data_IF_015745878798
#
_entry.id   IF_015745878798
#
_cell.length_a   1.000
_cell.length_b   1.000
_cell.length_c   1.000
_cell.angle_alpha   90.00
_cell.angle_beta   90.00
_cell.angle_gamma   90.00
#
_symmetry.space_group_name_H-M   'P 1'
#
loop_
_entity.id
_entity.type
_entity.pdbx_description
1 polymer ?
#
# COMPACT_ATOMS: atom_id res chain seq x y z
N UNK A 1 16.73 -14.90 9.99
CA UNK A 1 16.00 -14.43 8.86
C UNK A 1 14.53 -14.21 9.51
N UNK A 2 14.73 -13.93 11.32
CA UNK A 2 14.14 -13.39 11.80
C UNK A 2 14.57 -12.50 12.80
N UNK A 3 13.73 -11.68 13.07
CA UNK A 3 14.12 -10.17 13.91
C UNK A 3 12.61 -10.39 15.15
N UNK A 4 12.91 -9.49 16.27
CA UNK A 4 11.91 -9.14 17.16
C UNK A 4 10.47 -8.95 16.91
N UNK A 5 10.61 -7.76 15.74
CA UNK A 5 9.02 -7.94 15.41
C UNK A 5 8.64 -8.38 14.53
N UNK A 6 9.12 -9.02 14.01
CA UNK A 6 8.60 -10.61 13.14
C UNK A 6 8.20 -11.67 14.29
N UNK A 7 8.66 -11.91 15.49
CA UNK A 7 7.85 -12.21 16.49
C UNK A 7 6.81 -11.79 17.02
N UNK A 8 6.66 -10.68 16.82
CA UNK A 8 5.27 -10.33 17.95
C UNK A 8 4.40 -10.06 16.46
N UNK A 9 4.72 -9.90 15.41
CA UNK A 9 3.99 -9.73 14.34
C UNK A 9 3.10 -11.04 13.92
N UNK A 10 4.22 -12.05 13.76
CA UNK A 10 3.84 -13.09 12.37
C UNK A 10 3.26 -14.09 13.47
N UNK A 11 2.29 -14.69 13.73
CA UNK A 11 1.52 -15.78 14.06
C UNK A 11 1.92 -16.94 13.75
N UNK A 12 2.76 -18.06 14.65
CA UNK A 12 3.37 -19.27 14.58
C UNK A 12 4.47 -19.15 13.73
N UNK A 13 5.76 -17.93 13.44
CA UNK A 13 6.70 -18.34 12.89
C UNK A 13 7.43 -19.35 13.52
N UNK A 14 8.15 -19.86 12.48
CA UNK A 14 8.95 -20.94 12.92
C UNK A 14 9.63 -21.27 11.37
N UNK A 15 10.96 -22.05 11.39
CA UNK A 15 11.97 -22.78 9.92
C UNK A 15 10.27 -23.07 9.37
N UNK A 16 10.83 -23.48 7.79
CA UNK A 16 10.29 -24.21 7.01
C UNK A 16 11.08 -25.49 7.35
N UNK A 17 10.28 -26.67 7.44
CA UNK A 17 10.41 -28.03 7.36
C UNK A 17 10.94 -28.71 6.16
N UNK A 18 11.45 -29.97 6.50
CA UNK A 18 12.39 -30.48 4.93
C UNK A 18 11.35 -30.55 4.10
N UNK A 19 10.12 -31.78 4.62
CA UNK A 19 8.84 -31.58 3.74
C UNK A 19 8.12 -30.37 3.26
N UNK A 20 8.05 -29.03 3.29
CA UNK A 20 7.48 -28.01 2.89
C UNK A 20 8.86 -27.43 2.16
N UNK A 21 10.32 -27.42 2.78
CA UNK A 21 11.30 -26.96 1.39
C UNK A 21 11.06 -28.06 0.23
N UNK A 22 10.72 -29.19 0.18
CA UNK A 22 10.80 -30.20 -1.14
C UNK A 22 9.47 -29.87 -1.93
N UNK A 23 8.56 -28.69 -1.64
CA UNK A 23 7.90 -28.33 -2.42
C UNK A 23 8.73 -27.10 -3.79
N UNK A 24 9.35 -26.33 -2.62
CA UNK A 24 10.11 -25.55 -3.87
C UNK A 24 11.69 -26.24 -4.34
N UNK A 25 12.41 -25.24 -5.43
CA UNK A 25 13.27 -26.06 -6.49
C UNK A 25 14.39 -25.88 -4.76
N UNK A 26 15.56 -26.95 -5.41
CA UNK A 26 16.96 -27.49 -4.07
C UNK A 26 17.50 -26.12 -3.91
N UNK A 27 17.54 -25.39 -4.91
CA UNK A 27 18.29 -23.94 -4.30
C UNK A 27 18.20 -23.47 -2.96
N UNK A 28 16.53 -23.68 -3.00
CA UNK A 28 16.20 -22.87 -1.48
C UNK A 28 16.59 -24.14 0.00
N UNK A 29 17.35 -23.56 1.01
CA UNK A 29 18.05 -24.46 1.75
C UNK A 29 17.68 -24.25 2.73
N UNK A 30 16.42 -22.59 3.20
CA UNK A 30 16.52 -22.38 4.22
C UNK A 30 14.56 -21.58 3.99
N UNK A 31 14.07 -21.64 4.77
CA UNK A 31 12.63 -21.40 4.62
C UNK A 31 12.09 -20.65 5.98
N UNK A 32 10.95 -19.46 6.17
CA UNK A 32 10.13 -19.79 7.45
C UNK A 32 9.11 -19.73 7.10
N UNK A 33 8.21 -19.97 7.85
CA UNK A 33 6.53 -20.24 7.93
C UNK A 33 5.88 -18.84 9.03
N UNK A 34 5.00 -18.76 8.29
CA UNK A 34 3.86 -17.86 9.42
C UNK A 34 3.10 -17.77 8.69
N UNK A 35 2.14 -17.38 9.90
CA UNK A 35 0.56 -17.05 9.22
C UNK A 35 0.76 -15.40 9.46
N UNK A 36 -0.12 -15.04 8.40
CA UNK A 36 -0.70 -13.74 8.17
C UNK A 36 -1.81 -12.75 7.83
N UNK A 37 -2.38 -11.73 7.59
CA UNK A 37 -3.45 -11.29 7.49
C UNK A 37 -3.13 -10.88 5.69
N UNK A 38 -4.44 -11.22 4.73
CA UNK A 38 -4.71 -10.55 3.78
C UNK A 38 -5.86 -9.73 3.99
N UNK A 39 -5.59 -8.40 3.53
CA UNK A 39 -6.48 -7.24 3.24
C UNK A 39 -6.85 -7.13 1.89
N UNK A 40 -7.75 -8.24 1.47
CA UNK A 40 -8.27 -7.50 0.37
C UNK A 40 -8.86 -6.38 0.11
N UNK A 41 -8.13 -5.21 -0.93
CA UNK A 41 -8.18 -3.70 -1.29
C UNK A 41 -9.89 -3.66 -1.62
N UNK A 42 -10.59 -4.40 -2.59
CA UNK A 42 -11.84 -4.09 -2.93
C UNK A 42 -12.64 -3.96 -2.02
N UNK A 43 -12.86 -4.96 -0.95
CA UNK A 43 -13.68 -5.40 0.34
C UNK A 43 -13.29 -4.46 1.21
N UNK A 44 -11.99 -3.87 1.77
CA UNK A 44 -11.48 -3.33 2.66
C UNK A 44 -11.62 -2.14 2.13
N UNK A 45 -11.63 -1.46 0.94
CA UNK A 45 -11.76 0.23 0.70
C UNK A 45 -13.52 0.37 1.12
N UNK A 46 -13.75 -0.67 -0.08
CA UNK A 46 -15.38 -0.51 0.67
C UNK A 46 -16.42 -0.49 2.12
N UNK A 47 -15.64 -1.20 2.97
CA UNK A 47 -15.66 -1.13 4.51
C UNK A 47 -15.13 0.03 4.98
N UNK A 48 -14.40 0.66 4.92
CA UNK A 48 -13.65 1.71 5.43
C UNK A 48 -14.63 2.89 4.76
N UNK A 49 -15.29 2.89 3.55
CA UNK A 49 -15.85 4.00 2.64
C UNK A 49 -17.30 4.38 3.52
N UNK A 50 -17.65 2.73 3.59
CA UNK A 50 -18.93 2.52 4.24
C UNK A 50 -19.14 3.11 5.64
N UNK A 51 -18.07 2.80 6.24
CA UNK A 51 -17.79 3.21 7.71
C UNK A 51 -17.50 4.88 8.07
N UNK A 52 -16.76 6.07 6.77
CA UNK A 52 -17.23 7.14 6.52
C UNK A 52 -18.41 7.22 6.57
N UNK A 53 -18.82 6.87 5.65
CA UNK A 53 -20.59 7.46 5.38
C UNK A 53 -21.25 6.86 6.55
N UNK A 54 -21.33 6.02 7.39
CA UNK A 54 -22.27 5.52 8.58
C UNK A 54 -21.72 6.65 10.13
N UNK A 55 -20.68 7.45 9.70
CA UNK A 55 -20.36 8.46 10.46
C UNK A 55 -20.44 9.70 10.20
N UNK A 56 -21.30 9.96 9.33
CA UNK A 56 -21.78 11.09 8.56
C UNK A 56 -20.71 11.87 7.71
N UNK A 57 -19.66 11.04 7.33
CA UNK A 57 -18.26 11.43 6.06
C UNK A 57 -19.35 11.91 4.97
N UNK A 58 -19.18 12.65 3.87
CA UNK A 58 -19.64 12.95 2.35
C UNK A 58 -18.35 12.45 1.63
N UNK A 59 -18.53 11.93 0.62
CA UNK A 59 -17.95 11.70 -0.67
C UNK A 59 -18.22 12.97 -1.86
N UNK A 60 -17.48 13.38 -2.58
CA UNK A 60 -17.55 14.14 -3.66
C UNK A 60 -16.47 14.24 -4.17
N UNK A 61 -16.75 13.64 -5.42
CA UNK A 61 -15.89 13.39 -6.94
C UNK A 61 -15.22 15.01 -7.66
N UNK A 62 -14.13 15.30 -7.01
CA UNK A 62 -13.94 16.36 -7.68
C UNK A 62 -12.06 16.03 -7.79
N UNK A 63 -11.35 16.68 -8.91
CA UNK A 63 -10.28 17.26 -9.06
C UNK A 63 -10.19 18.41 -8.64
N UNK A 64 -8.99 18.24 -7.42
CA UNK A 64 -8.00 19.16 -6.90
C UNK A 64 -7.11 19.37 -7.47
N UNK A 65 -6.55 20.79 -7.99
CA UNK A 65 -5.56 21.25 -8.88
C UNK A 65 -4.70 21.62 -7.87
N UNK A 66 -4.84 22.25 -6.62
CA UNK A 66 -3.96 22.20 -5.79
C UNK A 66 -4.71 22.69 -4.11
N UNK A 67 -3.69 22.17 -3.30
CA UNK A 67 -4.00 22.09 -1.96
C UNK A 67 -4.77 23.44 -1.50
N UNK A 68 -4.64 24.78 -1.73
CA UNK A 68 -4.79 26.20 -1.51
C UNK A 68 -6.23 26.24 -1.88
N UNK A 69 -6.98 25.52 -2.87
CA UNK A 69 -7.86 25.06 -3.74
C UNK A 69 -9.34 24.43 -2.19
N UNK A 70 -8.81 24.54 -1.12
CA UNK A 70 -9.56 23.50 -0.31
C UNK A 70 -9.30 24.50 1.02
N UNK A 71 -8.49 25.75 1.10
CA UNK A 71 -8.49 26.81 2.17
C UNK A 71 -9.65 27.11 2.90
N UNK A 72 -11.35 26.88 2.37
CA UNK A 72 -12.32 26.55 3.14
C UNK A 72 -12.90 25.57 4.07
N UNK A 73 -11.81 24.68 4.22
CA UNK A 73 -11.52 23.19 5.15
C UNK A 73 -10.55 24.24 6.40
N UNK A 74 -11.42 23.40 7.66
CA UNK A 74 -10.55 23.97 8.69
C UNK A 74 -8.75 23.17 8.38
N UNK A 75 -8.92 22.10 8.46
CA UNK A 75 -8.06 20.90 8.58
C UNK A 75 -7.65 20.16 7.15
N UNK A 76 -6.94 19.84 5.59
CA UNK A 76 -7.21 19.68 4.69
C UNK A 76 -5.82 18.19 4.95
N UNK A 77 -6.28 16.89 5.10
CA UNK A 77 -5.32 15.33 5.07
C UNK A 77 -5.25 15.10 3.79
N UNK A 78 -3.77 15.04 3.15
CA UNK A 78 -3.10 15.02 2.34
C UNK A 78 -2.90 13.74 1.97
N UNK A 79 -3.24 12.65 1.20
CA UNK A 79 -3.47 11.69 1.04
C UNK A 79 -3.45 10.90 -0.51
N UNK A 80 -3.11 11.76 -1.03
CA UNK A 80 -2.91 12.10 -2.64
C UNK A 80 -2.29 10.83 -3.44
N UNK A 81 -1.62 10.22 -2.36
CA UNK A 81 -0.57 8.98 -3.08
C UNK A 81 0.74 9.54 -3.90
N UNK A 82 0.65 9.01 -5.07
CA UNK A 82 1.33 9.33 -6.34
C UNK A 82 1.11 10.94 -7.04
N UNK A 83 0.10 11.25 -6.38
CA UNK A 83 -0.55 12.49 -7.09
C UNK A 83 -0.13 13.97 -6.14
N UNK A 84 0.49 13.67 -4.54
CA UNK A 84 1.25 14.77 -3.54
C UNK A 84 2.80 15.11 -4.88
N UNK A 85 3.34 14.06 -5.82
CA UNK A 85 4.35 14.81 -6.31
C UNK A 85 3.97 15.98 -7.27
N UNK A 86 2.62 16.65 -7.99
CA UNK A 86 2.58 17.32 -8.35
C UNK A 86 2.21 18.60 -7.64
N UNK A 87 1.31 18.31 -6.74
CA UNK A 87 0.68 19.03 -5.59
C UNK A 87 1.30 20.01 -4.91
N UNK A 88 2.44 18.80 -4.15
CA UNK A 88 3.66 19.16 -3.19
C UNK A 88 5.15 19.79 -3.80
N UNK A 89 5.35 19.39 -4.78
CA UNK A 89 6.67 19.40 -5.96
C UNK A 89 7.63 18.57 -5.11
N UNK A 90 7.06 17.51 -4.21
CA UNK A 90 8.55 16.39 -4.00
C UNK A 90 9.08 16.13 -4.35
N UNK A 91 10.52 16.17 -4.44
CA UNK A 91 11.46 15.76 -5.10
C UNK A 91 11.20 13.90 -4.94
N UNK A 92 11.06 13.78 -3.70
CA UNK A 92 11.08 12.77 -2.71
C UNK A 92 10.30 11.34 -3.44
N UNK A 93 9.75 11.70 -3.77
CA UNK A 93 8.03 10.97 -4.22
C UNK A 93 8.59 10.39 -5.85
N UNK A 94 8.89 9.11 -5.96
CA UNK A 94 9.23 8.39 -7.12
C UNK A 94 7.90 7.18 -7.48
N UNK A 95 7.58 6.85 -8.40
CA UNK A 95 6.48 5.44 -8.70
C UNK A 95 7.77 4.16 -8.53
N UNK A 96 7.33 2.97 -7.82
CA UNK A 96 7.58 2.12 -8.07
C UNK A 96 6.65 1.23 -8.92
N UNK A 97 6.92 0.90 -10.28
CA UNK A 97 5.67 -0.04 -11.21
C UNK A 97 6.14 -0.92 -10.65
N UNK A 98 4.93 -1.96 -10.73
CA UNK A 98 4.35 -3.05 -10.32
C UNK A 98 3.73 -3.89 -11.06
N UNK A 99 3.76 -5.30 -11.84
CA UNK A 99 3.24 -5.13 -13.05
C UNK A 99 2.71 -7.52 -12.01
N UNK A 100 1.16 -7.38 -12.18
CA UNK A 100 0.62 -8.62 -11.40
C UNK A 100 -0.11 -9.64 -12.76
N UNK A 101 -0.20 -11.11 -12.00
CA UNK A 101 -0.97 -11.50 -13.24
C UNK A 101 -1.68 -11.92 -11.94
N UNK A 102 -3.48 -12.15 -12.54
CA UNK A 102 -4.27 -12.74 -11.52
C UNK A 102 -4.52 -14.27 -12.65
N UNK A 103 -4.44 -14.99 -11.60
CA UNK A 103 -5.11 -16.44 -12.29
C UNK A 103 -5.77 -16.87 -11.06
N UNK A 104 -6.92 -17.93 -11.87
CA UNK A 104 -7.67 -18.90 -11.13
C UNK A 104 -7.58 -20.38 -10.53
N UNK A 105 -7.42 -20.28 -9.49
CA UNK A 105 -6.48 -21.01 -8.27
C UNK A 105 -6.99 -21.41 -7.17
N UNK A 106 -8.08 -21.79 -6.85
CA UNK A 106 -8.64 -21.87 -5.47
C UNK A 106 -7.92 -22.55 -4.80
N UNK A 107 -7.24 -23.74 -4.88
CA UNK A 107 -6.74 -24.62 -4.76
C UNK A 107 -5.36 -24.18 -3.49
N UNK A 108 -4.84 -22.70 -3.97
CA UNK A 108 -3.91 -22.36 -3.58
C UNK A 108 -3.88 -21.36 -2.32
N UNK A 109 -4.06 -22.04 -1.41
CA UNK A 109 -4.31 -21.28 0.33
C UNK A 109 -3.26 -20.96 0.92
N UNK A 110 -2.03 -20.63 0.41
CA UNK A 110 -0.78 -20.72 1.16
C UNK A 110 -0.30 -19.03 0.77
N UNK A 111 0.47 -18.26 0.77
CA UNK A 111 1.72 -17.22 0.39
C UNK A 111 2.68 -17.71 0.29
N UNK A 112 2.98 -17.11 -0.68
CA UNK A 112 4.92 -17.75 -0.84
C UNK A 112 5.50 -16.34 -1.30
N UNK A 113 6.80 -16.45 -1.11
CA UNK A 113 7.43 -15.22 -1.14
C UNK A 113 9.02 -15.83 -1.42
N UNK A 114 9.79 -15.64 -2.49
CA UNK A 114 10.66 -16.32 -2.85
C UNK A 114 11.65 -15.11 -3.89
N UNK A 115 13.08 -14.82 -4.35
CA UNK A 115 13.94 -14.05 -4.89
C UNK A 115 12.96 -12.96 -5.61
N UNK A 116 12.29 -12.03 -4.88
CA UNK A 116 11.71 -11.09 -5.12
C UNK A 116 10.05 -11.06 -5.15
N UNK A 117 9.47 -12.62 -5.83
CA UNK A 117 8.23 -12.91 -6.11
C UNK A 117 7.67 -13.34 -5.35
N UNK A 118 6.24 -13.51 -5.79
CA UNK A 118 5.34 -13.70 -4.86
C UNK A 118 4.31 -14.12 -5.01
N UNK A 119 3.29 -15.32 -4.32
CA UNK A 119 2.42 -16.11 -4.77
C UNK A 119 1.72 -15.20 -3.88
N UNK A 120 0.21 -14.82 -3.93
CA UNK A 120 -0.58 -14.17 -3.22
C UNK A 120 -1.82 -14.94 -3.30
N UNK A 121 -2.88 -15.58 -2.54
CA UNK A 121 -3.83 -16.02 -2.49
C UNK A 121 -4.76 -15.08 -1.87
N UNK A 122 -5.56 -14.45 -2.63
CA UNK A 122 -7.09 -13.67 -2.86
C UNK A 122 -8.00 -14.26 -2.33
N UNK A 123 -8.81 -13.66 -2.51
CA UNK A 123 -10.24 -13.81 -1.97
C UNK A 123 -11.21 -14.49 -3.14
N UNK A 124 -10.76 -14.35 -4.04
CA UNK A 124 -11.74 -14.82 -5.78
C UNK A 124 -10.63 -15.33 -6.33
N UNK A 125 -9.22 -14.51 -6.47
CA UNK A 125 -7.91 -15.02 -7.55
C UNK A 125 -6.56 -15.11 -6.99
N UNK A 126 -5.65 -15.93 -7.21
CA UNK A 126 -4.81 -15.85 -6.89
C UNK A 126 -3.38 -14.65 -7.52
N UNK A 127 -2.57 -14.25 -7.03
CA UNK A 127 -1.41 -13.02 -7.41
C UNK A 127 -0.49 -13.20 -7.76
N UNK A 128 -0.34 -13.38 -8.55
CA UNK A 128 1.54 -13.45 -9.07
C UNK A 128 2.15 -12.50 -9.79
N UNK A 129 3.10 -12.45 -8.80
CA UNK A 129 3.51 -10.84 -8.82
C UNK A 129 5.36 -11.26 -8.64
N UNK A 130 6.26 -10.05 -8.72
CA UNK A 130 7.47 -9.96 -8.98
C UNK A 130 8.56 -8.92 -9.31
N UNK A 131 7.72 -8.10 -9.86
CA UNK A 131 8.30 -6.85 -10.58
C UNK A 131 8.26 -5.63 -9.91
N UNK A 132 9.37 -4.82 -9.43
CA UNK A 132 9.60 -3.62 -8.83
C UNK A 132 10.92 -2.99 -9.80
N UNK A 133 9.95 -1.79 -10.48
CA UNK A 133 11.38 -1.09 -11.61
C UNK A 133 10.74 0.68 -11.20
N UNK A 134 11.59 0.63 -10.45
CA UNK A 134 11.86 2.17 -9.67
C UNK A 134 11.74 3.22 -11.12
N UNK A 135 11.01 4.58 -10.56
CA UNK A 135 11.08 5.60 -11.55
C UNK A 135 10.45 5.22 -12.99
N UNK A 136 9.52 4.05 -13.30
CA UNK A 136 8.96 3.82 -14.62
C UNK A 136 7.62 4.14 -13.81
N UNK A 137 6.73 4.91 -14.93
CA UNK A 137 5.68 5.47 -14.89
C UNK A 137 4.57 4.77 -15.95
N UNK A 138 5.53 3.79 -16.46
CA UNK A 138 4.33 3.17 -17.63
C UNK A 138 3.93 2.35 -16.97
N UNK A 139 1.91 2.38 -17.43
CA UNK A 139 0.88 1.44 -17.06
C UNK A 139 0.52 0.32 -18.24
N UNK A 140 0.85 0.76 -19.42
CA UNK A 140 1.07 -0.73 -20.65
C UNK A 140 1.87 -1.76 -19.30
N UNK A 141 0.82 -3.01 -19.92
CA UNK A 141 1.71 -4.20 -19.94
C UNK A 141 2.14 -4.66 -20.63
N UNK A 142 3.62 -5.17 -19.63
CA UNK A 142 4.67 -5.79 -20.76
C UNK A 142 4.67 -7.18 -21.05
N UNK A 143 5.04 -7.49 -22.12
CA UNK A 143 4.10 -9.26 -22.28
C UNK A 143 5.88 -9.85 -22.24
N UNK A 144 6.68 -9.30 -22.34
CA UNK A 144 7.72 -10.12 -21.32
C UNK A 144 8.41 -9.88 -19.86
N UNK A 145 7.48 -8.98 -19.30
CA UNK A 145 7.26 -9.17 -17.64
C UNK A 145 6.22 -10.35 -17.43
N UNK A 146 5.05 -10.36 -18.57
CA UNK A 146 4.28 -11.77 -18.42
C UNK A 146 4.69 -13.10 -18.61
N UNK A 147 5.61 -13.15 -19.51
CA UNK A 147 6.65 -14.23 -19.48
C UNK A 147 7.38 -14.74 -18.43
N UNK A 148 8.07 -13.28 -17.97
CA UNK A 148 8.93 -13.44 -16.53
C UNK A 148 7.71 -14.25 -15.79
N UNK A 149 6.65 -13.16 -14.89
CA UNK A 149 5.54 -13.89 -13.77
C UNK A 149 5.07 -15.03 -14.28
N UNK A 150 4.60 -15.70 -14.88
CA UNK A 150 4.31 -16.64 -15.39
C UNK A 150 5.26 -17.95 -15.10
N UNK A 151 6.10 -17.59 -15.62
CA UNK A 151 7.60 -19.26 -15.69
C UNK A 151 7.78 -18.96 -14.58
N UNK A 152 8.50 -17.87 -13.60
CA UNK A 152 8.94 -17.82 -12.14
C UNK A 152 8.43 -18.39 -11.41
N UNK A 153 6.92 -18.65 -11.16
CA UNK A 153 6.40 -19.03 -9.75
C UNK A 153 6.22 -20.75 -10.19
N UNK A 154 5.87 -21.11 -11.24
CA UNK A 154 5.55 -22.23 -12.52
C UNK A 154 6.97 -22.82 -12.05
N UNK A 155 8.03 -22.34 -12.54
CA UNK A 155 9.39 -22.95 -12.57
C UNK A 155 10.28 -23.14 -11.58
N UNK A 156 10.06 -21.92 -10.41
CA UNK A 156 10.97 -21.70 -9.58
C UNK A 156 10.23 -21.61 -8.53
N UNK A 157 8.92 -21.75 -7.67
CA UNK A 157 8.43 -21.26 -6.87
C UNK A 157 7.32 -22.81 -5.76
N UNK A 158 6.53 -23.03 -6.76
CA UNK A 158 5.48 -24.61 -6.34
C UNK A 158 4.42 -25.01 -7.17
N UNK A 159 4.58 -26.37 -7.21
CA UNK A 159 3.93 -27.21 -8.17
C UNK A 159 2.59 -26.96 -8.02
N UNK A 160 1.91 -25.80 -7.01
CA UNK A 160 0.16 -25.80 -6.56
C UNK A 160 -0.34 -25.31 -8.06
N UNK A 161 0.94 -24.81 -9.02
CA UNK A 161 0.28 -23.58 -9.47
C UNK A 161 -0.54 -24.15 -11.71
N UNK A 162 -0.03 -24.93 -11.58
CA UNK A 162 0.08 -25.77 -12.97
C UNK A 162 -1.50 -25.76 -13.17
N UNK A 163 -1.44 -25.45 -14.45
CA UNK A 163 -2.93 -25.53 -14.93
C UNK A 163 -3.90 -24.23 -14.54
N UNK A 164 -3.53 -23.31 -13.80
CA UNK A 164 -4.51 -21.95 -14.13
C UNK A 164 -4.72 -21.08 -15.14
N UNK A 165 -5.90 -20.68 -14.34
CA UNK A 165 -6.41 -20.02 -16.08
C UNK A 165 -5.84 -18.35 -15.58
N UNK A 166 -5.63 -17.83 -16.86
CA UNK A 166 -5.68 -16.41 -16.27
C UNK A 166 -6.42 -15.47 -16.90
N UNK A 167 -7.06 -15.11 -15.63
CA UNK A 167 -7.91 -13.76 -15.41
C UNK A 167 -7.42 -12.61 -15.99
N UNK A 168 -6.55 -11.74 -15.68
CA UNK A 168 -6.10 -10.06 -16.10
C UNK A 168 -4.89 -10.53 -15.09
N UNK A 169 -4.14 -9.08 -16.56
CA UNK A 169 -2.59 -9.40 -16.05
C UNK A 169 -2.94 -7.25 -15.43
N UNK A 170 -2.62 -6.74 -14.58
CA UNK A 170 -2.70 -5.40 -13.88
C UNK A 170 -1.08 -5.33 -13.67
N UNK A 171 -0.90 -3.44 -14.04
CA UNK A 171 0.31 -2.38 -13.79
C UNK A 171 -0.78 -1.72 -12.42
N UNK A 172 0.93 -1.32 -11.89
CA UNK A 172 0.34 -0.15 -10.78
C UNK A 172 1.13 0.56 -10.53
N UNK A 173 1.54 1.89 -9.90
CA UNK A 173 2.40 2.46 -9.35
C UNK A 173 2.32 2.72 -8.11
N UNK A 174 3.35 2.16 -7.25
CA UNK A 174 3.47 2.16 -5.75
C UNK A 174 4.06 4.10 -5.29
N UNK A 175 2.99 4.61 -4.41
CA UNK A 175 3.77 5.99 -3.94
C UNK A 175 5.21 5.55 -3.47
N UNK A 176 6.46 5.71 -3.70
CA UNK A 176 7.65 5.48 -3.13
C UNK A 176 7.77 7.04 -2.77
N UNK A 177 8.42 7.25 -1.71
CA UNK A 177 8.91 7.85 -0.67
C UNK A 177 9.74 8.01 0.83
N UNK A 178 10.92 8.24 1.05
CA UNK A 178 12.27 7.51 1.92
C UNK A 178 12.25 9.14 2.67
N UNK A 179 11.87 8.73 3.84
CA UNK A 179 10.50 8.68 4.64
C UNK A 179 9.71 8.90 4.07
N UNK A 180 8.55 7.58 4.73
CA UNK A 180 6.87 8.57 4.58
C UNK A 180 6.76 10.08 4.83
N UNK A 181 5.75 10.44 4.13
CA UNK A 181 5.91 11.77 4.60
C UNK A 181 4.62 12.13 5.24
N UNK A 182 4.59 11.93 7.01
CA UNK A 182 3.39 12.05 8.00
C UNK A 182 4.14 13.63 8.61
N UNK A 183 3.55 14.81 8.06
CA UNK A 183 4.06 16.01 8.79
C UNK A 183 2.63 17.26 8.52
N UNK A 184 2.86 18.76 9.77
CA UNK A 184 1.72 19.21 9.83
C UNK A 184 2.81 20.21 8.92
N UNK A 185 1.88 20.86 7.44
CA UNK A 185 2.04 22.31 7.06
C UNK A 185 1.14 23.28 7.03
N UNK A 186 1.74 24.67 6.99
CA UNK A 186 0.41 25.52 6.76
C UNK A 186 1.12 26.23 5.70
N UNK A 187 0.47 26.36 4.30
CA UNK A 187 0.37 26.56 2.96
C UNK A 187 -0.40 27.99 2.62
N UNK A 188 0.39 29.15 2.20
CA UNK A 188 0.17 30.29 1.74
C UNK A 188 0.05 31.50 3.31
N UNK A 189 -0.39 32.88 3.25
CA UNK A 189 -0.56 33.38 3.81
C UNK A 189 -1.22 34.56 4.17
N UNK A 190 -1.50 35.23 5.66
CA UNK A 190 -2.76 35.63 5.64
C UNK A 190 -4.30 35.46 5.20
N UNK A 191 -5.22 35.92 4.68
CA UNK A 191 -6.42 35.17 4.73
C UNK A 191 -6.07 33.79 3.35
N UNK A 192 -5.27 33.22 2.99
CA UNK A 192 -5.09 32.13 1.70
C UNK A 192 -4.53 31.64 2.84
N UNK A 193 -4.67 31.28 3.83
CA UNK A 193 -3.82 30.28 5.00
C UNK A 193 -4.66 28.45 4.80
N UNK A 194 -4.06 27.84 4.36
CA UNK A 194 -4.39 26.50 4.12
C UNK A 194 -3.59 25.27 5.11
N UNK A 195 -4.18 25.09 6.01
CA UNK A 195 -3.49 24.14 7.21
C UNK A 195 -3.59 22.17 6.63
N UNK A 196 -2.51 21.97 6.22
CA UNK A 196 -2.49 20.73 5.41
C UNK A 196 -1.64 19.62 6.64
N UNK A 197 -2.39 18.28 6.77
CA UNK A 197 -1.68 17.19 7.07
C UNK A 197 -1.16 16.08 6.24
N UNK A 198 -0.06 16.33 5.84
CA UNK A 198 0.34 14.97 4.56
C UNK A 198 0.48 13.71 5.09
N UNK A 199 -0.12 12.62 4.62
CA UNK A 199 0.42 11.56 4.90
C UNK A 199 0.39 10.40 3.32
N UNK A 200 1.26 10.74 2.69
CA UNK A 200 1.73 9.88 1.77
C UNK A 200 3.27 9.28 1.50
N UNK A 201 3.58 8.91 0.55
CA UNK A 201 4.65 8.03 0.23
C UNK A 201 4.90 6.59 0.66
N UNK A 202 3.87 5.77 1.09
CA UNK A 202 3.86 4.23 1.43
C UNK A 202 4.49 3.20 1.03
N UNK A 203 4.70 3.62 -0.81
CA UNK A 203 5.73 2.78 -1.21
C UNK A 203 4.30 1.38 -1.82
N UNK A 204 5.55 0.29 -1.27
CA UNK A 204 5.02 -0.93 -1.42
C UNK A 204 4.13 -1.40 -0.21
N UNK A 205 4.11 -0.73 1.18
CA UNK A 205 3.85 -0.92 2.33
C UNK A 205 1.99 -0.50 2.80
N UNK A 206 1.86 0.70 2.02
CA UNK A 206 0.34 1.31 2.63
C UNK A 206 -0.51 0.17 3.28
N UNK A 207 -0.76 -0.52 2.46
CA UNK A 207 -1.99 -1.51 3.54
C UNK A 207 -1.11 -1.97 4.94
N UNK A 208 -0.08 -2.63 5.11
CA UNK A 208 0.38 -2.69 5.97
C UNK A 208 0.57 -1.61 7.53
N UNK A 209 0.89 -0.19 6.90
CA UNK A 209 1.36 0.95 7.80
C UNK A 209 0.06 1.61 7.62
N UNK A 210 -0.91 0.85 6.70
CA UNK A 210 -2.07 2.09 7.04
C UNK A 210 -2.86 2.46 8.50
N UNK A 211 -2.71 1.72 9.45
CA UNK A 211 -3.30 2.46 10.80
C UNK A 211 -2.16 3.19 11.52
N UNK A 212 -1.66 2.64 11.61
CA UNK A 212 -0.54 3.51 12.30
C UNK A 212 0.48 5.16 11.39
N UNK A 213 0.10 5.25 10.54
CA UNK A 213 0.13 6.33 9.81
C UNK A 213 -0.89 7.35 9.66
N UNK A 214 -2.44 6.15 9.96
CA UNK A 214 -3.54 7.13 10.09
C UNK A 214 -3.21 8.02 11.88
N UNK A 215 -2.96 7.18 12.30
CA UNK A 215 -3.46 7.34 13.54
C UNK A 215 -2.55 8.93 13.99
N UNK A 216 -0.71 8.56 13.76
CA UNK A 216 -0.23 10.04 13.37
C UNK A 216 -0.67 11.03 13.06
N UNK A 217 -1.15 10.72 11.80
CA UNK A 217 -1.57 11.71 10.98
C UNK A 217 -2.95 12.35 11.77
N UNK A 218 -3.86 11.51 12.38
CA UNK A 218 -4.86 12.56 12.97
C UNK A 218 -4.69 12.94 14.36
N UNK A 219 -3.68 12.58 14.86
CA UNK A 219 -2.71 13.01 16.03
C UNK A 219 -2.21 14.79 15.37
N UNK A 220 -1.79 14.58 14.65
CA UNK A 220 -1.55 15.91 14.21
C UNK A 220 -2.62 17.04 13.14
N UNK A 221 -3.80 16.33 12.80
CA UNK A 221 -5.06 17.21 12.60
C UNK A 221 -5.72 17.60 14.48
N UNK A 222 -5.37 17.51 15.21
CA UNK A 222 -6.18 16.96 16.75
C UNK A 222 -4.88 18.35 16.36
N UNK A 223 -3.65 18.31 16.58
CA UNK A 223 -2.35 19.20 17.91
C UNK A 223 -2.89 20.59 16.65
N UNK A 224 -3.41 20.98 15.12
CA UNK A 224 -3.78 21.73 14.16
C UNK A 224 -5.10 23.25 14.87
N UNK A 225 -5.78 21.28 15.18
CA UNK A 225 -6.98 22.34 15.35
C UNK A 225 -7.42 23.25 17.07
N UNK A 226 -6.28 22.33 17.68
CA UNK A 226 -6.33 22.76 19.15
C UNK A 226 -5.62 23.93 19.59
N UNK A 227 -4.35 24.53 18.37
CA UNK A 227 -4.24 25.56 18.31
C UNK A 227 -4.79 26.95 18.15
N UNK A 228 -5.97 26.54 17.03
CA UNK A 228 -7.08 27.75 17.07
C UNK A 228 -7.45 27.99 18.45
N UNK A 229 -7.94 26.75 19.14
CA UNK A 229 -8.95 27.05 20.15
C UNK A 229 -7.94 27.82 21.26
N UNK A 230 -7.21 27.94 21.31
CA UNK A 230 -5.77 28.99 22.16
C UNK A 230 -5.42 30.31 22.00
N UNK A 231 -5.57 30.26 20.49
CA UNK A 231 -5.04 31.56 19.74
C UNK A 231 -6.50 32.13 19.63
N UNK A 232 -7.93 31.85 19.68
CA UNK A 232 -9.10 32.58 20.12
C UNK A 232 -8.92 33.72 21.06
N UNK A 233 -8.68 35.07 20.87
CA UNK A 233 -9.13 36.09 21.88
C UNK A 233 -10.58 35.23 22.64
N UNK A 234 -10.40 35.09 24.13
CA UNK A 234 -11.29 34.96 24.95
C UNK A 234 -12.25 36.12 25.45
N UNK A 235 -13.60 36.34 24.93
CA UNK A 235 -14.25 36.99 24.54
C UNK A 235 -14.72 37.59 25.71
N UNK A 236 -14.01 38.31 26.48
CA UNK A 236 -14.64 39.42 27.64
C UNK A 236 -15.99 40.54 27.03
#
# INVERSE_FOLDING_TARGET
LVNGTMKELCVGLRPADAQELRNFPLKYKHGIFYNSILADPRRYLKWLTDKIICNGGHIKNQTVKGLQDLKDFSVVVNCSGLRAKELTEDPLLTPVRGQVIKVFAPWVTQFYYADGCYILPGTEYVTLGGTKQLGDWNMEVSQHVITCNAAYPTRRSVKSQMGAKVIQDWVGLRPFRQPIRIEAEVLGNGSNKCKVVHNYGHGAHGINTSWGTALHATKLVSDMLQQEMTSMPAKL
#
